data_IF_257687673246
#
_entry.id   IF_257687673246
#
_cell.length_a   1.000
_cell.length_b   1.000
_cell.length_c   1.000
_cell.angle_alpha   90.00
_cell.angle_beta   90.00
_cell.angle_gamma   90.00
#
_symmetry.space_group_name_H-M   'P 1'
#
loop_
_entity.id
_entity.type
_entity.pdbx_description
1 polymer ?
#
# COMPACT_ATOMS: atom_id res chain seq x y z
N UNK A 1 -1.63 -40.45 -15.56
CA UNK A 1 -3.04 -40.07 -15.70
C UNK A 1 -3.51 -38.57 -15.66
N UNK A 2 -2.46 -37.48 -15.77
CA UNK A 2 -3.30 -36.19 -16.07
C UNK A 2 -2.33 -35.97 -17.89
N UNK A 3 -1.99 -37.01 -18.74
CA UNK A 3 -1.77 -36.24 -19.99
C UNK A 3 -2.41 -36.42 -21.21
N UNK A 4 -3.15 -37.29 -20.73
CA UNK A 4 -4.22 -38.21 -21.73
C UNK A 4 -5.60 -37.20 -21.43
N UNK A 5 -5.97 -36.54 -20.66
CA UNK A 5 -7.09 -35.53 -19.91
C UNK A 5 -6.83 -34.15 -20.55
N UNK A 6 -5.57 -34.02 -21.33
CA UNK A 6 -5.17 -32.12 -21.50
C UNK A 6 -5.35 -32.25 -22.93
N UNK A 7 -5.58 -32.95 -24.06
CA UNK A 7 -5.81 -33.11 -25.35
C UNK A 7 -7.56 -32.71 -25.15
N UNK A 8 -7.85 -33.48 -24.37
CA UNK A 8 -9.61 -33.50 -24.13
C UNK A 8 -9.86 -31.46 -23.52
N UNK A 9 -8.97 -31.34 -22.49
CA UNK A 9 -8.95 -29.64 -22.16
C UNK A 9 -8.61 -28.94 -22.83
N UNK A 10 -7.79 -29.40 -24.41
CA UNK A 10 -7.30 -28.53 -25.03
C UNK A 10 -8.49 -27.42 -26.10
N UNK A 11 -8.43 -26.73 -25.00
CA UNK A 11 -9.85 -25.60 -25.12
C UNK A 11 -9.19 -25.03 -26.63
N UNK A 12 -10.15 -25.12 -27.23
CA UNK A 12 -10.43 -24.50 -28.68
C UNK A 12 -9.78 -22.81 -28.91
N UNK A 13 -8.90 -22.89 -29.63
CA UNK A 13 -8.58 -21.10 -29.72
C UNK A 13 -9.84 -20.18 -30.07
N UNK A 14 -10.77 -20.30 -30.47
CA UNK A 14 -12.07 -20.22 -30.55
C UNK A 14 -12.63 -19.61 -28.71
N UNK A 15 -12.56 -20.75 -28.05
CA UNK A 15 -13.19 -20.28 -27.45
C UNK A 15 -12.58 -19.72 -25.80
N UNK A 16 -11.15 -19.51 -26.27
CA UNK A 16 -9.87 -19.00 -25.56
C UNK A 16 -10.51 -17.40 -25.72
N UNK A 17 -10.98 -17.27 -27.14
CA UNK A 17 -10.79 -15.65 -27.49
C UNK A 17 -12.26 -15.48 -26.94
N UNK A 18 -13.45 -16.35 -27.24
CA UNK A 18 -14.59 -16.02 -26.85
C UNK A 18 -14.80 -15.73 -24.78
N UNK A 19 -14.04 -16.54 -24.42
CA UNK A 19 -13.84 -16.25 -22.89
C UNK A 19 -13.28 -14.99 -22.38
N UNK A 20 -11.91 -14.50 -23.15
CA UNK A 20 -11.45 -12.64 -22.80
C UNK A 20 -12.88 -11.98 -23.20
N UNK A 21 -12.87 -12.27 -24.60
CA UNK A 21 -13.81 -11.03 -24.73
C UNK A 21 -14.83 -11.09 -24.05
N UNK A 22 -15.58 -11.99 -23.48
CA UNK A 22 -16.80 -12.14 -22.49
C UNK A 22 -16.21 -11.23 -21.05
N UNK A 23 -15.10 -11.43 -21.01
CA UNK A 23 -14.41 -11.17 -19.60
C UNK A 23 -14.41 -9.29 -20.39
N UNK A 24 -14.09 -8.98 -20.84
CA UNK A 24 -13.74 -7.80 -21.79
C UNK A 24 -15.12 -6.98 -21.50
N UNK A 25 -16.13 -7.77 -22.24
CA UNK A 25 -17.38 -7.40 -22.09
C UNK A 25 -17.95 -7.14 -20.75
N UNK A 26 -17.99 -7.95 -19.69
CA UNK A 26 -18.27 -7.72 -18.61
C UNK A 26 -17.58 -6.10 -17.58
N UNK A 27 -16.58 -6.16 -18.05
CA UNK A 27 -15.67 -5.52 -17.83
C UNK A 27 -15.94 -3.93 -18.67
N UNK A 28 -16.34 -3.68 -19.22
CA UNK A 28 -16.94 -2.53 -19.93
C UNK A 28 -18.25 -2.35 -19.46
N UNK A 29 -19.32 -3.37 -19.45
CA UNK A 29 -20.80 -3.19 -19.16
C UNK A 29 -20.71 -2.32 -17.77
N UNK A 30 -19.83 -2.86 -16.52
CA UNK A 30 -19.59 -2.27 -15.11
C UNK A 30 -18.97 -1.10 -15.19
N UNK A 31 -18.04 -0.33 -16.39
CA UNK A 31 -17.44 0.74 -16.08
C UNK A 31 -18.21 2.03 -16.95
N UNK A 32 -19.63 1.34 -17.82
CA UNK A 32 -21.05 1.60 -18.61
C UNK A 32 -21.81 2.31 -17.70
N UNK A 33 -22.30 1.44 -16.31
CA UNK A 33 -22.90 1.73 -15.40
C UNK A 33 -21.92 2.56 -14.17
N UNK A 34 -20.93 2.71 -14.27
CA UNK A 34 -20.42 3.71 -13.32
C UNK A 34 -20.29 5.02 -13.89
N UNK A 35 -20.59 5.15 -14.88
CA UNK A 35 -20.35 6.30 -16.13
C UNK A 35 -21.63 7.06 -15.56
N UNK A 36 -23.07 6.12 -15.99
CA UNK A 36 -24.23 6.55 -15.76
C UNK A 36 -24.76 7.13 -15.00
N UNK A 37 -24.17 6.26 -13.39
CA UNK A 37 -24.27 6.67 -12.35
C UNK A 37 -23.65 8.43 -11.68
N UNK A 38 -22.16 7.87 -12.46
CA UNK A 38 -21.56 9.34 -11.84
C UNK A 38 -22.20 10.56 -12.75
N UNK A 39 -22.43 10.56 -14.22
CA UNK A 39 -23.26 11.61 -14.40
C UNK A 39 -24.52 11.90 -13.67
N UNK A 40 -25.57 10.73 -13.45
CA UNK A 40 -26.22 11.37 -12.29
C UNK A 40 -26.50 12.14 -10.99
N UNK A 41 -24.95 11.60 -10.35
CA UNK A 41 -24.52 12.26 -9.21
C UNK A 41 -23.91 13.72 -9.70
N UNK A 42 -23.54 14.16 -10.58
CA UNK A 42 -23.00 15.39 -11.20
C UNK A 42 -24.17 16.12 -11.58
N UNK A 43 -25.08 15.68 -11.76
CA UNK A 43 -27.07 16.52 -12.00
C UNK A 43 -27.10 17.05 -10.45
N UNK A 44 -26.89 16.32 -9.07
CA UNK A 44 -27.48 16.24 -8.29
C UNK A 44 -27.53 17.79 -7.78
N UNK A 45 -28.61 18.65 -7.63
CA UNK A 45 -28.12 20.18 -6.92
C UNK A 45 -27.99 20.30 -5.56
N UNK A 46 -28.52 19.44 -4.68
CA UNK A 46 -28.79 19.58 -3.19
C UNK A 46 -26.77 18.96 -2.70
N UNK A 47 -26.18 18.64 -3.32
CA UNK A 47 -25.08 18.09 -2.48
C UNK A 47 -23.60 18.84 -3.33
N UNK A 48 -22.79 19.04 -2.23
CA UNK A 48 -21.30 20.23 -2.28
C UNK A 48 -20.54 19.42 -3.27
N UNK A 49 -20.25 19.76 -4.09
CA UNK A 49 -19.35 19.42 -4.78
C UNK A 49 -18.21 18.40 -4.84
N UNK A 50 -17.44 18.71 -3.61
CA UNK A 50 -16.55 18.11 -2.50
C UNK A 50 -16.94 16.19 -2.46
N UNK A 51 -18.38 16.05 -1.92
CA UNK A 51 -19.16 15.40 -1.92
C UNK A 51 -19.37 14.78 -2.72
N UNK A 52 -19.43 15.06 -4.56
CA UNK A 52 -19.83 14.95 -5.20
C UNK A 52 -18.42 13.85 -5.67
N UNK A 53 -17.61 14.76 -6.01
CA UNK A 53 -16.34 14.05 -6.08
C UNK A 53 -15.61 12.74 -5.56
N UNK A 54 -15.87 12.83 -3.69
CA UNK A 54 -15.79 11.48 -3.34
C UNK A 54 -16.52 10.62 -3.70
N UNK A 55 -17.92 10.58 -4.18
CA UNK A 55 -19.00 9.79 -4.42
C UNK A 55 -18.75 9.34 -5.85
N UNK A 56 -18.22 9.50 -6.75
CA UNK A 56 -17.86 9.57 -8.15
C UNK A 56 -16.78 8.72 -7.94
N UNK A 57 -15.40 8.80 -7.36
CA UNK A 57 -14.39 8.35 -7.01
C UNK A 57 -14.78 7.32 -6.24
N UNK A 58 -15.61 6.92 -5.25
CA UNK A 58 -15.91 5.22 -4.73
C UNK A 58 -16.19 4.47 -5.52
N UNK A 59 -17.17 5.12 -6.99
CA UNK A 59 -17.76 3.88 -7.93
C UNK A 59 -16.87 3.87 -8.87
N UNK A 60 -15.84 4.95 -8.82
CA UNK A 60 -14.39 4.01 -9.62
C UNK A 60 -13.38 3.55 -9.32
N UNK A 61 -13.42 3.72 -7.54
CA UNK A 61 -12.85 2.31 -6.81
C UNK A 61 -13.53 1.04 -6.79
N UNK A 62 -14.87 0.91 -6.73
CA UNK A 62 -15.53 -0.49 -7.16
C UNK A 62 -15.33 -0.71 -8.57
N UNK A 63 -15.17 -0.31 -9.24
CA UNK A 63 -15.57 -0.90 -10.49
C UNK A 63 -13.98 -1.03 -11.22
N UNK A 64 -12.55 -0.76 -10.82
CA UNK A 64 -11.75 -1.11 -10.86
C UNK A 64 -11.43 -2.71 -10.91
N UNK A 65 -10.49 -3.25 -11.69
CA UNK A 65 -10.06 -4.52 -10.90
C UNK A 65 -9.35 -4.71 -10.12
N UNK A 66 -9.38 -5.49 -9.04
CA UNK A 66 -8.26 -5.05 -8.01
C UNK A 66 -7.89 -7.06 -8.09
N UNK A 67 -6.36 -6.51 -7.92
CA UNK A 67 -6.23 -7.98 -7.69
C UNK A 67 -5.47 -8.67 -6.33
N UNK A 68 -5.89 -9.70 -5.73
CA UNK A 68 -5.99 -9.99 -4.28
C UNK A 68 -4.76 -9.69 -3.66
N UNK A 69 -4.56 -8.73 -2.42
CA UNK A 69 -3.40 -8.51 -1.58
C UNK A 69 -2.83 -9.93 -0.97
N UNK A 70 -1.94 -10.07 -1.18
CA UNK A 70 -0.98 -11.39 -0.54
C UNK A 70 -0.78 -10.83 0.78
N UNK A 71 -1.76 -11.37 1.73
CA UNK A 71 -1.20 -11.12 3.26
C UNK A 71 0.10 -11.54 3.58
N UNK A 72 0.49 -11.39 4.52
CA UNK A 72 2.10 -11.44 5.08
C UNK A 72 1.80 -11.99 6.29
N UNK A 73 2.16 -13.28 6.70
CA UNK A 73 2.32 -14.01 8.40
C UNK A 73 3.48 -14.02 8.70
N UNK A 74 3.67 -13.30 9.86
CA UNK A 74 5.31 -13.45 10.30
C UNK A 74 5.42 -14.78 10.93
N UNK A 75 6.88 -15.80 10.61
CA UNK A 75 6.93 -16.99 10.95
C UNK A 75 7.65 -16.62 12.32
N UNK A 76 6.92 -17.58 13.60
CA UNK A 76 7.42 -17.53 14.91
C UNK A 76 8.32 -18.75 15.00
N UNK A 77 9.64 -18.33 15.74
CA UNK A 77 10.97 -19.11 15.79
C UNK A 77 10.53 -20.85 16.11
N UNK A 78 10.82 -21.67 15.91
CA UNK A 78 10.70 -23.23 16.33
C UNK A 78 9.17 -23.52 15.67
N UNK A 79 8.20 -22.97 15.42
CA UNK A 79 7.04 -23.26 14.75
C UNK A 79 7.00 -23.01 13.17
N UNK A 80 7.25 -24.42 12.55
CA UNK A 80 6.76 -24.45 11.21
C UNK A 80 5.37 -24.50 10.58
N UNK A 81 4.78 -23.16 10.42
CA UNK A 81 3.49 -22.52 10.16
C UNK A 81 3.69 -22.67 8.48
N UNK A 82 2.82 -23.85 7.95
CA UNK A 82 2.28 -23.52 6.52
C UNK A 82 1.44 -22.05 6.07
N UNK A 83 1.92 -21.47 5.18
CA UNK A 83 0.94 -20.03 4.91
C UNK A 83 -0.48 -20.60 4.80
N UNK A 84 -1.22 -20.24 5.12
CA UNK A 84 -2.62 -20.31 4.22
C UNK A 84 -2.46 -19.48 2.56
N UNK A 85 -3.92 -20.07 1.66
CA UNK A 85 -3.73 -19.78 0.74
C UNK A 85 -4.26 -18.23 0.57
N UNK A 86 -3.35 -17.90 0.18
CA UNK A 86 -3.24 -16.12 -0.36
C UNK A 86 -2.39 -15.06 0.37
N UNK A 87 -1.66 -16.05 1.47
CA UNK A 87 -0.95 -15.72 2.53
C UNK A 87 0.29 -15.97 2.27
N UNK A 88 1.67 -14.85 2.36
CA UNK A 88 3.11 -15.21 2.03
C UNK A 88 3.52 -15.08 3.66
N UNK A 89 4.33 -16.53 4.43
CA UNK A 89 4.94 -16.39 4.96
C UNK A 89 6.37 -15.74 4.90
N UNK A 90 6.62 -14.71 5.77
CA UNK A 90 7.75 -14.10 6.09
C UNK A 90 8.10 -13.80 7.42
N UNK A 91 9.56 -13.54 7.25
CA UNK A 91 10.18 -13.46 8.55
C UNK A 91 10.27 -12.20 9.12
N UNK A 92 10.64 -12.04 10.37
CA UNK A 92 10.94 -10.95 10.66
C UNK A 92 11.96 -9.78 10.37
N UNK A 93 12.95 -9.94 9.85
CA UNK A 93 13.52 -9.18 9.25
C UNK A 93 12.89 -8.91 7.55
N UNK A 94 12.95 -9.80 6.99
CA UNK A 94 12.27 -10.03 5.33
C UNK A 94 10.82 -8.60 5.48
N UNK A 95 10.12 -9.25 6.80
CA UNK A 95 9.14 -7.98 6.71
C UNK A 95 9.36 -6.71 6.47
N UNK A 96 10.52 -6.15 7.62
CA UNK A 96 11.27 -5.16 7.92
C UNK A 96 11.66 -4.57 6.45
N UNK A 97 12.57 -5.54 6.13
CA UNK A 97 13.13 -4.94 4.63
C UNK A 97 11.43 -4.96 3.59
N UNK A 98 10.57 -5.06 3.51
CA UNK A 98 9.40 -4.83 2.75
C UNK A 98 9.16 -3.69 3.42
N UNK A 99 9.18 -3.21 4.37
CA UNK A 99 8.75 -2.27 4.90
C UNK A 99 9.85 -0.99 4.47
N UNK A 100 10.86 -0.95 4.27
CA UNK A 100 11.34 -0.27 4.18
C UNK A 100 11.75 0.14 2.44
N UNK A 101 11.54 -1.43 1.60
CA UNK A 101 11.81 -1.22 0.31
C UNK A 101 10.54 -1.24 -0.57
N UNK A 102 9.02 -1.55 0.64
CA UNK A 102 8.16 -1.71 -0.25
C UNK A 102 8.20 -2.44 -1.39
N UNK A 103 6.70 -3.13 -1.63
CA UNK A 103 6.92 -4.11 -2.55
C UNK A 103 6.86 -3.55 -4.01
N UNK A 104 8.41 -3.15 -4.04
CA UNK A 104 8.75 -2.74 -5.83
C UNK A 104 10.01 -3.81 -6.05
N UNK A 105 9.96 -3.73 -7.18
CA UNK A 105 11.35 -4.36 -7.88
C UNK A 105 12.59 -4.11 -7.07
N UNK A 106 13.37 -5.16 -6.95
CA UNK A 106 14.47 -5.08 -6.56
C UNK A 106 15.17 -3.95 -7.26
N UNK A 107 15.90 -2.89 -6.98
CA UNK A 107 16.49 -1.79 -7.83
C UNK A 107 16.34 -0.38 -8.06
N UNK A 108 14.84 -0.08 -7.59
CA UNK A 108 14.33 1.00 -7.09
C UNK A 108 14.64 1.54 -5.89
N UNK A 109 16.24 2.01 -5.44
CA UNK A 109 16.48 2.28 -4.13
C UNK A 109 15.20 3.43 -3.47
N UNK A 110 15.37 3.57 -2.35
CA UNK A 110 14.50 3.89 -1.59
C UNK A 110 14.57 5.84 -1.66
N UNK A 111 13.45 6.88 -2.54
CA UNK A 111 13.80 7.98 -2.09
C UNK A 111 12.74 7.96 -1.04
N UNK A 112 13.07 7.52 -0.04
CA UNK A 112 12.09 8.19 1.39
C UNK A 112 13.05 9.11 1.80
N UNK A 113 11.75 10.56 1.63
CA UNK A 113 11.98 11.57 2.08
C UNK A 113 11.34 11.06 3.19
N UNK A 114 11.85 11.53 4.41
CA UNK A 114 11.54 12.54 5.81
C UNK A 114 11.84 11.39 7.36
N UNK A 115 13.15 12.33 7.80
CA UNK A 115 13.21 11.84 9.20
C UNK A 115 13.40 11.01 10.38
N UNK A 116 14.57 10.77 10.69
CA UNK A 116 14.82 10.88 11.79
C UNK A 116 14.49 9.34 13.25
N UNK A 117 15.27 8.53 13.18
CA UNK A 117 15.61 8.23 14.38
C UNK A 117 17.08 7.78 14.66
N UNK A 118 17.66 8.65 15.67
CA UNK A 118 18.94 8.23 17.06
C UNK A 118 19.72 7.06 16.35
N UNK A 119 20.60 7.02 16.17
CA UNK A 119 21.60 5.81 15.92
C UNK A 119 22.36 6.18 17.70
N UNK A 120 21.88 5.15 18.72
CA UNK A 120 22.98 5.20 19.92
C UNK A 120 23.51 4.15 19.42
N UNK A 121 24.98 4.73 18.97
CA UNK A 121 26.34 4.11 18.77
C UNK A 121 26.87 4.23 19.97
N UNK A 122 27.46 3.10 20.35
CA UNK A 122 28.45 2.51 22.02
C UNK A 122 29.58 3.02 20.95
N UNK A 123 30.21 4.04 21.90
CA UNK A 123 31.38 4.98 21.23
C UNK A 123 32.20 5.20 22.52
N UNK A 124 33.75 4.51 22.86
CA UNK A 124 34.22 4.81 23.98
C UNK A 124 35.15 6.18 24.54
N UNK A 125 35.43 6.04 25.08
CA UNK A 125 36.33 7.51 26.07
C UNK A 125 36.96 7.98 25.30
N UNK A 126 36.91 9.07 25.29
CA UNK A 126 38.24 10.20 24.63
C UNK A 126 37.42 11.92 25.36
N UNK A 127 38.34 12.12 26.23
CA UNK A 127 38.83 13.12 26.84
C UNK A 127 39.50 14.50 26.42
N UNK A 128 38.50 14.81 26.18
CA UNK A 128 39.15 16.58 25.59
C UNK A 128 38.38 17.91 25.91
N UNK A 129 38.18 18.88 26.95
CA UNK A 129 39.24 20.16 26.93
C UNK A 129 38.61 20.82 26.12
N UNK A 130 38.38 22.07 26.83
CA UNK A 130 38.35 23.40 26.02
C UNK A 130 36.65 23.98 26.71
N UNK A 131 36.79 24.80 27.62
CA UNK A 131 36.44 26.08 27.91
C UNK A 131 35.50 26.90 26.87
N UNK A 132 34.88 27.84 27.08
CA UNK A 132 34.49 28.33 28.12
C UNK A 132 33.30 29.71 27.46
N UNK A 133 32.64 30.34 28.29
CA UNK A 133 31.67 31.83 27.95
C UNK A 133 30.61 31.19 27.75
N UNK A 134 29.53 32.17 27.92
CA UNK A 134 29.46 33.23 28.62
C UNK A 134 27.87 33.48 28.87
N UNK A 135 27.93 33.83 30.54
CA UNK A 135 26.68 35.10 31.20
C UNK A 135 25.45 35.20 30.24
N UNK A 136 24.43 34.79 30.44
CA UNK A 136 23.16 35.85 31.82
C UNK A 136 22.83 37.28 30.76
N UNK A 137 21.67 37.12 31.60
CA UNK A 137 20.67 38.12 31.68
C UNK A 137 19.85 38.71 30.18
N UNK A 138 18.92 38.82 30.52
CA UNK A 138 17.47 39.79 30.50
C UNK A 138 16.15 38.76 30.08
N UNK A 139 15.31 38.86 30.76
CA UNK A 139 14.76 40.35 31.96
C UNK A 139 13.28 40.11 31.36
N UNK A 140 12.97 39.85 32.62
CA UNK A 140 11.43 40.70 33.23
C UNK A 140 9.77 40.15 32.67
N UNK A 141 9.01 39.43 33.04
CA UNK A 141 7.79 39.86 33.30
C UNK A 141 7.08 39.50 32.04
N UNK A 142 5.18 39.15 32.14
CA UNK A 142 4.35 38.85 33.13
C UNK A 142 3.22 38.15 32.68
N UNK A 143 3.10 36.97 33.13
CA UNK A 143 1.68 37.12 34.15
C UNK A 143 0.77 35.95 33.58
N UNK A 144 -0.01 35.44 34.91
CA UNK A 144 -0.55 34.39 34.64
C UNK A 144 -1.74 34.47 34.23
N UNK A 145 -2.74 33.41 34.19
CA UNK A 145 -4.17 33.04 34.39
C UNK A 145 -4.71 32.91 32.62
N UNK A 146 -5.39 31.90 32.13
CA UNK A 146 -6.75 30.54 32.94
C UNK A 146 -6.34 29.40 32.00
#
# INVERSE_FOLDING_TARGET
>A
MRAQFREIDARPAKKVAQAKARKKRVAMRKLESVKRKANSISDQTDISERSKMKMIDKLYKKATPKRPNKEYQVAKKGVHVKPGKGKVLVDPRMKKDMRTHGVGKPGKAGKKKGKGAKVRGKGGKGKSKGFGGLADKKGKKMGRKR
#
